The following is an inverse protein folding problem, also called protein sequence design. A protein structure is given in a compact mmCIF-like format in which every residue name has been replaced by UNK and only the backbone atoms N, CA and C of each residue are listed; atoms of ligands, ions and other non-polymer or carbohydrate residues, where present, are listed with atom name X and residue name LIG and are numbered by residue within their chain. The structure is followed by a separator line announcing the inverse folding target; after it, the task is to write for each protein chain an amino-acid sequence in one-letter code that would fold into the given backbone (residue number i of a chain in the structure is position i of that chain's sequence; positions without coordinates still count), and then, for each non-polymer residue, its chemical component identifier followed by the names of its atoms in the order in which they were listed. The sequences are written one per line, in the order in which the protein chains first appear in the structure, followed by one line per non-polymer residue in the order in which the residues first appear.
data_IF_171454998455
#
_entry.id   IF_171454998455
#
_cell.length_a   1.000
_cell.length_b   1.000
_cell.length_c   1.000
_cell.angle_alpha   90.00
_cell.angle_beta   90.00
_cell.angle_gamma   90.00
#
_symmetry.space_group_name_H-M   'P 1'
#
loop_
_entity.id
_entity.type
_entity.pdbx_description
1 polymer ?
#
# COMPACT_ATOMS: atom_id res chain seq x y z
N UNK A 1 -20.46 42.73 20.09
CA UNK A 1 -20.00 42.26 18.85
C UNK A 1 -18.55 41.57 19.84
N UNK A 2 -19.14 40.00 19.51
CA UNK A 2 -17.90 38.72 20.34
C UNK A 2 -18.81 37.70 20.50
N UNK A 3 -18.98 36.77 19.15
CA UNK A 3 -19.59 35.52 19.25
C UNK A 3 -19.07 35.17 17.91
N UNK A 4 -18.10 34.13 17.54
CA UNK A 4 -18.01 33.03 17.01
C UNK A 4 -16.34 32.69 17.40
N UNK A 5 -16.02 31.84 17.89
CA UNK A 5 -14.91 30.84 18.39
C UNK A 5 -15.11 29.69 18.96
N UNK A 6 -16.36 29.63 19.71
CA UNK A 6 -16.59 28.18 20.46
C UNK A 6 -16.24 27.40 19.82
N UNK A 7 -17.22 27.21 18.65
CA UNK A 7 -17.64 25.84 17.93
C UNK A 7 -17.01 25.24 17.18
N UNK A 8 -15.55 25.90 16.92
CA UNK A 8 -15.01 25.27 15.80
C UNK A 8 -13.95 24.01 16.57
N UNK A 9 -13.42 24.64 17.89
CA UNK A 9 -12.27 23.02 18.42
C UNK A 9 -13.11 22.00 19.16
N UNK A 10 -14.88 22.21 19.20
CA UNK A 10 -15.32 20.99 19.86
C UNK A 10 -14.91 19.94 18.72
N UNK A 11 -15.03 19.85 16.96
CA UNK A 11 -15.22 19.31 15.75
C UNK A 11 -13.29 18.78 15.83
N UNK A 12 -12.70 19.43 16.10
CA UNK A 12 -11.07 19.16 16.36
C UNK A 12 -10.80 18.52 17.07
N UNK A 13 -11.29 18.23 18.00
CA UNK A 13 -11.22 16.78 19.03
C UNK A 13 -11.96 15.44 19.12
N UNK A 14 -12.97 15.84 18.31
CA UNK A 14 -14.09 14.13 18.11
C UNK A 14 -13.17 13.48 16.93
N UNK A 15 -12.53 14.19 15.75
CA UNK A 15 -11.99 13.82 14.57
C UNK A 15 -10.83 13.18 14.72
N UNK A 16 -9.92 13.83 15.92
CA UNK A 16 -8.72 13.11 16.54
C UNK A 16 -8.75 12.00 17.43
N UNK A 17 -10.16 12.05 17.64
CA UNK A 17 -10.06 10.70 18.78
C UNK A 17 -10.70 9.38 17.72
N UNK A 18 -11.36 9.97 16.70
CA UNK A 18 -11.81 8.58 16.02
C UNK A 18 -10.79 8.05 14.79
N UNK A 19 -9.20 8.87 14.62
CA UNK A 19 -8.46 8.30 14.41
C UNK A 19 -7.26 8.16 15.17
N UNK A 20 -7.35 7.58 16.16
CA UNK A 20 -6.41 6.76 17.05
C UNK A 20 -6.02 5.57 16.98
N UNK A 21 -4.37 4.66 16.92
CA UNK A 21 -3.65 4.06 16.28
C UNK A 21 -4.71 2.93 17.15
N UNK A 22 -5.22 2.45 18.21
CA UNK A 22 -6.08 1.04 18.78
C UNK A 22 -7.23 1.36 18.25
N UNK A 23 -8.10 2.31 17.79
CA UNK A 23 -9.28 2.37 16.89
C UNK A 23 -9.18 1.61 15.53
N UNK A 24 -8.53 2.68 14.67
CA UNK A 24 -7.78 1.98 13.46
C UNK A 24 -7.15 0.79 13.00
N UNK A 25 -6.51 0.03 14.13
CA UNK A 25 -6.23 -1.14 14.45
C UNK A 25 -7.14 -2.48 15.17
N UNK A 26 -8.45 -1.75 15.75
CA UNK A 26 -9.25 -2.04 15.84
C UNK A 26 -10.35 -2.34 14.68
N UNK A 27 -10.58 -1.48 14.09
CA UNK A 27 -11.51 -1.59 12.65
C UNK A 27 -10.52 -2.70 11.78
N UNK A 28 -9.35 -2.42 11.69
CA UNK A 28 -8.92 -3.22 10.81
C UNK A 28 -9.15 -5.07 11.15
N UNK A 29 -8.86 -5.49 12.33
CA UNK A 29 -8.93 -6.18 13.03
C UNK A 29 -10.52 -6.87 12.91
N UNK A 30 -11.36 -6.58 13.44
CA UNK A 30 -12.76 -6.86 12.84
C UNK A 30 -13.41 -6.53 11.36
N UNK A 31 -12.48 -6.27 10.79
CA UNK A 31 -12.82 -6.16 9.11
C UNK A 31 -12.71 -7.74 8.94
N UNK A 32 -11.55 -8.20 9.40
CA UNK A 32 -10.58 -9.44 8.90
C UNK A 32 -11.13 -10.69 9.59
N UNK A 33 -11.84 -10.54 11.16
CA UNK A 33 -12.73 -11.35 11.32
C UNK A 33 -14.01 -11.39 10.86
N UNK A 34 -14.64 -10.27 10.47
CA UNK A 34 -15.74 -10.22 9.65
C UNK A 34 -16.09 -10.53 8.17
N UNK A 35 -15.04 -10.73 7.28
CA UNK A 35 -14.78 -10.77 6.22
C UNK A 35 -15.52 -11.99 5.69
N UNK A 36 -15.34 -13.06 6.39
CA UNK A 36 -15.95 -14.50 6.33
C UNK A 36 -17.10 -14.51 5.88
N UNK A 37 -18.10 -13.72 7.48
CA UNK A 37 -19.01 -13.91 7.72
C UNK A 37 -19.87 -13.11 6.80
N UNK A 38 -19.18 -11.78 6.20
CA UNK A 38 -19.68 -11.25 5.12
C UNK A 38 -19.63 -11.26 3.91
N UNK A 39 -18.79 -12.22 3.62
CA UNK A 39 -18.99 -13.13 2.25
C UNK A 39 -20.19 -14.22 2.29
N UNK A 40 -20.11 -14.64 3.28
CA UNK A 40 -21.15 -15.76 3.24
C UNK A 40 -22.82 -14.80 3.09
N UNK A 41 -22.83 -14.31 3.74
CA UNK A 41 -24.05 -13.52 3.45
C UNK A 41 -24.62 -12.87 2.48
N UNK A 42 -23.54 -11.53 1.72
CA UNK A 42 -23.69 -11.16 0.39
C UNK A 42 -23.19 -12.48 -0.65
N UNK A 43 -22.79 -13.38 -0.82
CA UNK A 43 -23.12 -14.26 -1.84
C UNK A 43 -24.26 -15.17 -1.85
N UNK A 44 -24.94 -15.38 -0.78
CA UNK A 44 -25.99 -16.61 -0.87
C UNK A 44 -27.58 -15.23 -0.66
N UNK A 45 -27.63 -14.19 -0.10
CA UNK A 45 -28.97 -14.10 -0.19
C UNK A 45 -29.31 -12.06 -0.99
N UNK A 46 -27.81 -11.52 -1.43
CA UNK A 46 -28.10 -9.99 -1.35
C UNK A 46 -28.49 -9.94 -2.70
N UNK A 47 -29.78 -8.76 -2.66
CA UNK A 47 -29.69 -8.51 -4.19
C UNK A 47 -28.48 -7.52 -5.35
N UNK A 48 -28.51 -7.50 -6.55
CA UNK A 48 -27.58 -7.39 -7.15
C UNK A 48 -27.20 -5.72 -7.23
N UNK A 49 -28.57 -4.75 -7.04
CA UNK A 49 -28.97 -3.80 -6.43
C UNK A 49 -27.79 -3.44 -5.23
N UNK A 50 -27.92 -4.27 -4.38
CA UNK A 50 -27.45 -3.93 -3.31
C UNK A 50 -25.71 -4.63 -3.15
N UNK A 51 -25.49 -5.47 -3.86
CA UNK A 51 -23.80 -5.33 -4.34
C UNK A 51 -23.23 -4.45 -4.81
N UNK A 52 -23.92 -3.90 -6.39
CA UNK A 52 -23.51 -2.92 -6.90
C UNK A 52 -23.19 -1.73 -6.03
N UNK A 53 -24.18 -1.40 -5.14
CA UNK A 53 -24.25 -0.50 -4.24
C UNK A 53 -22.68 -0.27 -3.14
N UNK A 54 -22.98 -1.44 -2.86
CA UNK A 54 -21.55 -1.39 -1.69
C UNK A 54 -20.58 -1.19 -2.25
N UNK A 55 -20.43 -1.83 -3.42
CA UNK A 55 -19.12 -1.94 -4.53
C UNK A 55 -19.09 -0.48 -4.39
N UNK A 56 -19.85 0.13 -4.95
CA UNK A 56 -19.59 1.68 -5.53
C UNK A 56 -19.58 3.10 -4.10
N UNK A 57 -20.12 2.54 -2.93
CA UNK A 57 -20.03 3.40 -1.59
C UNK A 57 -18.55 2.80 -1.02
N UNK A 58 -17.84 1.82 -1.22
CA UNK A 58 -16.84 1.12 -0.75
C UNK A 58 -15.27 1.98 -1.47
N UNK A 59 -15.49 1.69 -3.07
CA UNK A 59 -14.70 2.74 -3.35
C UNK A 59 -15.39 4.03 -3.23
N UNK A 60 -15.97 4.88 -3.71
CA UNK A 60 -15.87 6.21 -3.07
C UNK A 60 -15.42 6.69 -2.20
N UNK A 61 -15.87 5.98 -0.69
CA UNK A 61 -15.10 5.96 0.32
C UNK A 61 -13.36 5.94 0.08
N UNK A 62 -13.36 4.95 -0.85
CA UNK A 62 -11.27 5.25 -0.66
C UNK A 62 -11.05 6.38 -1.09
N UNK A 63 -11.72 6.90 -2.43
CA UNK A 63 -11.01 7.94 -3.44
C UNK A 63 -11.30 9.34 -2.54
N UNK A 64 -12.05 9.37 -1.36
CA UNK A 64 -12.16 10.55 -0.42
C UNK A 64 -11.26 9.88 0.36
N UNK A 65 -10.96 9.19 0.55
CA UNK A 65 -9.41 9.03 2.17
C UNK A 65 -8.72 8.67 1.66
N UNK A 66 -8.09 8.53 0.15
CA UNK A 66 -7.01 8.49 -0.54
C UNK A 66 -6.59 10.39 -1.17
N UNK A 67 -7.55 11.23 -1.01
CA UNK A 67 -7.62 12.46 -1.83
C UNK A 67 -7.33 13.85 -0.67
N UNK A 68 -7.51 13.09 0.65
CA UNK A 68 -7.53 13.53 1.93
C UNK A 68 -5.95 12.52 2.76
N UNK A 69 -5.18 11.88 2.47
CA UNK A 69 -4.78 11.17 3.55
C UNK A 69 -4.31 12.07 4.84
N UNK A 70 -4.38 11.13 6.25
CA UNK A 70 -4.15 11.83 7.05
C UNK A 70 -5.28 13.10 7.38
N UNK A 71 -5.14 13.55 6.63
CA UNK A 71 -6.00 15.05 6.71
C UNK A 71 -7.46 15.56 7.19
N UNK A 72 -8.40 14.58 7.34
CA UNK A 72 -9.29 14.52 8.45
C UNK A 72 -9.25 15.60 9.52
N UNK A 73 -8.53 15.78 10.19
CA UNK A 73 -8.35 16.81 11.52
C UNK A 73 -6.67 17.72 11.05
N UNK A 74 -6.50 17.97 9.97
CA UNK A 74 -5.43 18.38 9.67
C UNK A 74 -4.27 18.49 10.50
N UNK A 75 -3.94 17.34 11.14
CA UNK A 75 -2.62 16.88 11.12
C UNK A 75 -2.22 15.91 10.37
N UNK A 76 -0.59 17.08 9.37
CA UNK A 76 0.18 16.46 7.91
C UNK A 76 1.17 16.32 9.03
N UNK A 77 2.05 15.20 8.84
CA UNK A 77 3.18 14.93 8.41
C UNK A 77 3.30 16.23 7.72
N UNK A 78 4.12 17.55 8.14
CA UNK A 78 4.69 18.10 7.04
C UNK A 78 6.06 17.46 6.16
N UNK A 79 5.28 17.29 4.85
CA UNK A 79 6.65 17.06 3.36
C UNK A 79 7.76 17.77 4.07
N UNK A 80 8.98 17.06 2.80
CA UNK A 80 10.20 17.52 2.98
C UNK A 80 9.84 19.04 2.03
N UNK A 81 10.88 19.91 2.27
CA UNK A 81 10.80 21.05 1.14
C UNK A 81 11.71 20.02 0.03
N UNK A 82 11.12 20.33 -1.16
CA UNK A 82 11.02 20.19 -2.47
C UNK A 82 12.74 20.39 -2.98
N UNK A 83 13.54 21.20 -1.99
CA UNK A 83 14.87 21.72 -2.73
C UNK A 83 16.22 21.43 -1.94
N UNK A 84 16.93 19.75 -2.35
CA UNK A 84 17.83 19.57 -1.61
C UNK A 84 18.98 19.52 -2.58
N UNK A 85 18.76 19.95 -3.54
CA UNK A 85 19.68 20.00 -4.73
C UNK A 85 21.00 21.91 -3.97
N UNK A 86 20.33 22.53 -3.77
CA UNK A 86 21.71 23.01 -2.61
C UNK A 86 22.14 23.48 -1.64
N UNK A 87 22.47 22.44 -0.88
CA UNK A 87 23.15 22.13 0.27
C UNK A 87 24.78 23.82 0.10
N UNK A 88 24.54 24.31 0.40
CA UNK A 88 25.79 25.72 0.21
C UNK A 88 26.56 25.17 2.03
N UNK A 89 27.63 24.56 1.90
CA UNK A 89 28.52 24.63 3.15
C UNK A 89 28.15 25.74 3.89
N UNK A 90 28.09 25.54 5.33
CA UNK A 90 28.27 26.30 7.01
C UNK A 90 26.95 26.52 7.31
N UNK A 91 25.83 25.23 8.38
CA UNK A 91 26.36 25.96 9.68
C UNK A 91 25.95 24.96 10.54
N UNK A 92 26.55 24.78 11.22
CA UNK A 92 27.07 23.79 12.43
C UNK A 92 26.19 25.17 13.74
N UNK A 93 24.89 24.29 13.89
CA UNK A 93 24.75 24.60 15.24
C UNK A 93 22.99 23.67 15.69
N UNK A 94 23.52 22.79 16.68
CA UNK A 94 22.49 22.21 17.73
C UNK A 94 21.79 23.04 18.22
N UNK A 95 20.59 22.91 18.16
CA UNK A 95 19.84 22.89 19.23
C UNK A 95 18.68 21.49 18.69
N UNK A 96 18.57 20.69 19.23
CA UNK A 96 17.49 19.42 19.62
C UNK A 96 16.78 20.02 20.51
N UNK A 97 15.22 20.19 19.22
CA UNK A 97 14.12 20.57 20.16
C UNK A 97 13.10 19.02 19.97
N UNK A 98 13.68 18.39 20.84
CA UNK A 98 12.72 16.88 20.85
C UNK A 98 11.38 17.19 21.02
N UNK A 99 10.95 15.92 19.86
CA UNK A 99 9.55 15.76 19.68
C UNK A 99 9.13 16.55 18.24
N UNK A 100 9.54 15.78 17.08
CA UNK A 100 9.53 16.23 15.55
C UNK A 100 9.12 15.03 15.20
N UNK A 101 8.58 14.83 14.26
CA UNK A 101 8.01 13.79 13.78
C UNK A 101 9.02 13.90 12.18
N UNK A 102 9.51 14.49 11.56
CA UNK A 102 10.95 14.72 10.97
C UNK A 102 11.80 14.12 11.46
N UNK A 103 11.94 13.78 12.53
CA UNK A 103 13.24 12.55 12.76
C UNK A 103 13.30 11.28 12.43
N UNK A 104 11.91 10.94 12.57
CA UNK A 104 11.43 9.53 12.46
C UNK A 104 11.58 9.12 11.34
N UNK A 105 11.24 9.95 10.18
CA UNK A 105 10.68 9.83 8.97
C UNK A 105 12.04 10.30 8.01
N UNK A 106 13.27 11.35 8.38
CA UNK A 106 14.32 11.08 7.93
C UNK A 106 15.65 10.33 8.16
N UNK A 107 15.42 9.50 9.51
CA UNK A 107 15.80 8.23 9.85
C UNK A 107 15.29 6.93 9.10
N UNK A 108 14.13 6.77 8.80
CA UNK A 108 13.44 5.57 7.89
C UNK A 108 13.84 5.89 6.48
N UNK A 109 13.70 7.23 6.12
CA UNK A 109 14.41 7.06 4.68
C UNK A 109 16.21 7.02 4.72
N UNK A 110 16.48 7.65 5.43
CA UNK A 110 17.95 7.18 5.44
C UNK A 110 18.33 5.29 5.90
N UNK A 111 17.79 4.81 6.46
CA UNK A 111 18.23 3.44 6.85
C UNK A 111 17.76 2.71 6.24
N UNK A 112 16.61 2.90 5.44
CA UNK A 112 15.63 1.50 4.59
C UNK A 112 16.20 1.10 3.69
N UNK A 113 16.39 -0.39 3.13
CA UNK A 113 16.86 -0.65 1.84
C UNK A 113 15.86 -0.72 1.31
N UNK A 114 14.50 -0.87 1.39
CA UNK A 114 13.09 -0.75 0.43
C UNK A 114 12.75 0.69 0.47
N UNK A 115 13.18 1.30 -0.81
CA UNK A 115 12.91 2.63 -0.91
C UNK A 115 12.26 2.84 -2.57
N UNK A 116 11.21 2.16 -2.99
CA UNK A 116 11.09 2.89 -4.39
C UNK A 116 11.56 4.28 -4.76
N UNK A 117 11.63 4.56 -5.87
CA UNK A 117 11.77 5.81 -6.30
C UNK A 117 10.38 6.42 -6.68
N UNK A 118 10.17 7.71 -7.02
CA UNK A 118 9.01 7.93 -6.85
C UNK A 118 8.15 8.10 -8.26
N UNK A 119 8.77 8.08 -9.19
CA UNK A 119 8.06 7.08 -10.25
C UNK A 119 7.43 5.85 -9.90
N UNK A 120 7.59 5.28 -9.54
CA UNK A 120 6.66 3.59 -8.68
C UNK A 120 5.25 4.04 -8.48
N UNK A 121 5.11 5.69 -7.86
CA UNK A 121 4.00 5.72 -7.39
C UNK A 121 2.85 6.37 -8.62
N UNK A 122 3.41 6.24 -9.68
CA UNK A 122 2.57 6.54 -10.62
C UNK A 122 1.49 5.48 -11.30
N UNK A 123 1.84 4.42 -10.45
CA UNK A 123 1.18 3.45 -10.87
C UNK A 123 -0.44 3.32 -9.90
N UNK A 124 -0.56 4.41 -9.46
CA UNK A 124 -2.09 4.41 -9.07
C UNK A 124 -2.91 5.54 -9.29
N UNK A 125 -2.28 6.19 -10.94
CA UNK A 125 -3.73 6.55 -12.22
C UNK A 125 -4.15 5.53 -12.47
N UNK A 126 -3.77 4.75 -12.97
CA UNK A 126 -4.16 3.12 -13.65
C UNK A 126 -5.29 2.28 -12.62
N UNK A 127 -4.34 2.11 -11.90
CA UNK A 127 -5.10 1.15 -10.52
C UNK A 127 -7.00 2.61 -10.28
N UNK A 128 -6.63 3.52 -10.16
CA UNK A 128 -8.07 4.16 -9.89
C UNK A 128 -8.78 3.91 -10.58
N UNK A 129 -7.90 4.48 -11.92
CA UNK A 129 -8.98 4.91 -13.44
C UNK A 129 -9.36 3.77 -13.46
N UNK A 130 -8.98 2.24 -13.31
CA UNK A 130 -9.17 1.12 -13.77
C UNK A 130 -10.48 0.82 -13.12
N UNK A 131 -10.01 1.06 -11.72
CA UNK A 131 -11.32 0.53 -10.59
C UNK A 131 -12.52 1.54 -10.77
N UNK A 132 -12.33 2.67 -10.99
CA UNK A 132 -13.55 4.07 -11.69
C UNK A 132 -14.30 3.21 -12.70
N UNK A 133 -13.65 2.82 -13.44
CA UNK A 133 -14.54 1.87 -14.93
C UNK A 133 -15.04 0.90 -14.74
N UNK A 134 -14.39 -0.19 -13.61
CA UNK A 134 -14.95 -1.35 -13.23
C UNK A 134 -16.57 -1.25 -12.00
N UNK A 135 -16.10 -0.11 -11.28
CA UNK A 135 -17.63 0.34 -10.55
C UNK A 135 -18.28 0.81 -11.54
N UNK A 136 -18.16 1.52 -12.20
CA UNK A 136 -18.90 2.58 -12.87
C UNK A 136 -19.82 1.62 -13.90
N UNK A 137 -19.12 0.36 -14.74
CA UNK A 137 -19.48 -0.42 -15.87
C UNK A 137 -20.45 -1.47 -15.24
N UNK A 138 -20.58 -1.93 -14.05
CA UNK A 138 -20.91 -3.03 -13.23
C UNK A 138 -22.24 -2.35 -12.57
N UNK A 139 -22.37 -0.74 -12.09
CA UNK A 139 -23.80 -0.38 -12.03
C UNK A 139 -24.86 -0.74 -13.45
N UNK A 140 -24.69 -0.39 -14.57
CA UNK A 140 -25.19 -0.60 -15.74
C UNK A 140 -25.22 -2.01 -16.06
N UNK A 141 -24.04 -2.69 -16.01
CA UNK A 141 -24.28 -4.09 -16.22
C UNK A 141 -25.35 -4.68 -15.70
N UNK A 142 -25.81 -5.90 -16.57
CA UNK A 142 -27.23 -6.73 -15.94
C UNK A 142 -26.72 -8.06 -16.78
N UNK A 143 -25.95 -8.52 -16.62
CA UNK A 143 -25.28 -9.86 -18.00
C UNK A 143 -24.96 -10.69 -16.61
N UNK A 144 -25.38 -12.51 -17.38
CA UNK A 144 -25.45 -13.29 -16.17
C UNK A 144 -23.73 -12.91 -15.63
N UNK A 145 -22.40 -12.62 -16.42
CA UNK A 145 -21.43 -12.58 -15.93
C UNK A 145 -21.27 -11.75 -14.89
N UNK A 146 -21.90 -11.08 -15.12
CA UNK A 146 -21.98 -9.98 -13.73
C UNK A 146 -22.47 -10.03 -12.78
N UNK A 147 -24.08 -10.98 -12.76
CA UNK A 147 -24.53 -11.93 -11.64
C UNK A 147 -24.06 -12.72 -11.14
N UNK A 148 -23.40 -13.84 -11.93
CA UNK A 148 -22.34 -14.52 -11.36
C UNK A 148 -21.12 -14.11 -10.39
N UNK A 149 -20.59 -13.06 -10.67
CA UNK A 149 -19.30 -12.82 -10.12
C UNK A 149 -19.45 -11.90 -8.99
N UNK A 150 -20.03 -10.82 -8.93
CA UNK A 150 -20.77 -9.99 -7.92
C UNK A 150 -21.10 -10.78 -6.87
N UNK A 151 -21.47 -11.44 -6.83
CA UNK A 151 -21.55 -12.33 -5.47
C UNK A 151 -20.43 -12.72 -4.50
N UNK A 152 -19.53 -13.34 -5.70
CA UNK A 152 -18.54 -13.72 -4.85
C UNK A 152 -17.33 -12.54 -4.79
N UNK A 153 -17.20 -11.64 -5.05
CA UNK A 153 -16.38 -10.21 -5.03
C UNK A 153 -16.58 -9.27 -4.30
N UNK A 154 -17.90 -8.77 -3.57
CA UNK A 154 -18.30 -7.57 -3.53
C UNK A 154 -17.45 -7.32 -1.63
N UNK A 155 -17.66 -9.11 -0.70
CA UNK A 155 -17.20 -8.41 0.23
C UNK A 155 -15.50 -8.35 0.08
N UNK A 156 -15.15 -9.29 -0.52
CA UNK A 156 -13.54 -9.19 -0.36
C UNK A 156 -13.20 -7.88 -1.01
N UNK A 157 -14.23 -7.06 -2.13
CA UNK A 157 -13.60 -5.43 -2.81
C UNK A 157 -13.66 -4.70 -1.71
N UNK A 158 -15.33 -4.70 -1.19
CA UNK A 158 -15.88 -3.86 0.11
C UNK A 158 -13.84 -3.62 0.83
N UNK A 159 -14.38 -4.66 1.53
CA UNK A 159 -13.03 -5.22 2.32
C UNK A 159 -11.59 -4.49 2.34
N UNK A 160 -11.39 -4.68 1.04
CA UNK A 160 -9.86 -4.25 0.61
C UNK A 160 -9.98 -2.85 0.34
N UNK A 161 -11.49 -2.12 -0.20
CA UNK A 161 -11.33 -0.45 -0.09
C UNK A 161 -11.45 -0.03 1.44
N UNK A 162 -11.96 -0.77 1.84
CA UNK A 162 -11.75 -0.10 3.68
C UNK A 162 -10.43 -0.29 4.21
N UNK A 163 -9.73 -1.48 3.95
CA UNK A 163 -8.32 -1.50 4.44
C UNK A 163 -7.43 -0.66 3.83
N UNK A 164 -7.89 -0.20 2.74
CA UNK A 164 -6.82 1.12 1.98
C UNK A 164 -7.07 2.50 2.34
N UNK A 165 -8.68 2.62 3.01
CA UNK A 165 -8.58 3.47 3.60
C UNK A 165 -8.46 3.71 5.17
N UNK A 166 -8.11 2.74 6.00
CA UNK A 166 -7.97 2.55 7.52
C UNK A 166 -6.02 2.60 6.83
N UNK A 167 -5.23 2.45 6.20
CA UNK A 167 -4.19 2.60 5.63
C UNK A 167 -3.60 4.00 5.60
N UNK A 168 -4.84 4.86 4.36
CA UNK A 168 -4.54 6.51 4.93
C UNK A 168 -4.61 6.90 5.84
N UNK A 169 -5.78 6.43 6.89
CA UNK A 169 -5.52 7.08 8.10
C UNK A 169 -4.49 6.81 9.23
N UNK A 170 -3.86 5.83 8.60
CA UNK A 170 -2.53 5.66 9.52
C UNK A 170 -1.17 6.38 9.28
N UNK A 171 -1.37 7.33 7.92
CA UNK A 171 -0.04 8.39 7.59
C UNK A 171 -0.05 9.74 8.69
N UNK A 172 0.01 9.48 9.76
CA UNK A 172 0.04 10.31 11.38
C UNK A 172 1.37 10.58 12.27
N UNK A 173 1.61 11.18 12.53
CA UNK A 173 2.95 11.39 13.72
C UNK A 173 2.24 10.19 14.86
N UNK A 174 1.00 10.31 15.26
CA UNK A 174 0.91 9.54 16.56
C UNK A 174 0.98 8.08 15.97
N UNK A 175 1.04 7.45 15.05
CA UNK A 175 1.36 6.27 14.70
C UNK A 175 2.79 5.88 14.68
N UNK A 176 3.72 7.02 14.68
CA UNK A 176 5.63 6.69 14.81
C UNK A 176 5.94 6.56 15.81
N UNK A 177 5.45 6.70 16.99
CA UNK A 177 5.68 6.94 18.24
C UNK A 177 5.74 5.93 18.95
N UNK A 178 4.97 4.72 18.92
CA UNK A 178 4.37 3.35 19.79
C UNK A 178 5.31 2.16 18.99
N UNK A 179 5.82 1.58 19.56
CA UNK A 179 6.49 0.19 19.12
C UNK A 179 5.30 -0.40 17.92
N UNK A 180 4.45 -0.77 18.22
CA UNK A 180 3.29 -1.54 17.76
C UNK A 180 2.95 -0.47 16.86
N UNK A 181 2.32 0.69 16.85
CA UNK A 181 1.30 1.29 16.23
C UNK A 181 1.63 1.60 14.93
N UNK A 182 3.28 1.46 14.45
CA UNK A 182 4.29 1.72 13.39
C UNK A 182 3.89 0.74 12.43
N UNK A 183 3.63 -0.32 13.19
CA UNK A 183 3.00 -1.45 11.79
C UNK A 183 1.94 -1.58 11.65
N UNK A 184 0.79 -1.01 12.06
CA UNK A 184 -0.77 -0.40 11.67
C UNK A 184 -0.52 -0.40 10.26
N UNK A 185 -0.06 -0.01 9.67
CA UNK A 185 -0.22 0.80 8.01
C UNK A 185 0.18 -1.12 7.50
N UNK A 186 1.40 -1.63 7.74
CA UNK A 186 1.59 -2.49 7.15
C UNK A 186 0.17 -3.50 7.34
N UNK A 187 -0.47 -4.28 8.21
CA UNK A 187 -2.06 -4.73 8.38
C UNK A 187 -2.52 -4.33 7.78
N UNK A 188 -2.94 -2.99 7.15
CA UNK A 188 -4.04 -2.57 6.38
C UNK A 188 -3.91 -2.81 5.36
N UNK A 189 -1.93 -2.62 4.57
CA UNK A 189 -2.27 -2.67 3.60
C UNK A 189 -2.01 -4.30 3.04
N UNK A 190 -1.72 -5.07 4.01
CA UNK A 190 -1.69 -6.73 3.91
C UNK A 190 -3.24 -7.22 3.92
N UNK A 191 -3.95 -6.79 4.38
CA UNK A 191 -5.42 -6.61 4.30
C UNK A 191 -6.33 -6.40 3.37
N UNK A 192 -5.51 -5.10 2.29
CA UNK A 192 -6.17 -4.73 1.00
C UNK A 192 -5.56 -5.67 0.59
N UNK A 193 -4.26 -6.24 0.58
CA UNK A 193 -3.49 -7.47 -0.46
C UNK A 193 -4.07 -8.34 -0.32
N UNK A 194 -4.62 -9.28 0.62
CA UNK A 194 -5.41 -10.20 1.22
C UNK A 194 -7.05 -10.62 0.15
N UNK A 195 -7.57 -9.20 0.78
CA UNK A 195 -8.95 -8.99 0.22
C UNK A 195 -8.78 -9.00 -1.79
N UNK A 196 -8.29 -8.38 -1.65
CA UNK A 196 -7.96 -8.55 -3.71
C UNK A 196 -7.09 -9.36 -3.92
N UNK A 197 -6.79 -10.50 -3.25
CA UNK A 197 -6.29 -11.80 -3.79
C UNK A 197 -7.40 -12.71 -3.63
N UNK A 198 -8.36 -12.74 -2.52
CA UNK A 198 -9.61 -12.94 -2.68
C UNK A 198 -10.54 -12.88 -3.59
N UNK A 199 -10.75 -11.40 -4.29
CA UNK A 199 -10.89 -10.84 -5.86
C UNK A 199 -10.83 -11.95 -6.87
N UNK A 200 -9.52 -12.25 -6.48
CA UNK A 200 -8.67 -12.25 -8.05
C UNK A 200 -9.00 -13.99 -8.02
N UNK A 201 -8.98 -14.59 -6.83
CA UNK A 201 -9.67 -15.92 -6.48
C UNK A 201 -11.09 -16.27 -6.74
N UNK A 202 -12.14 -15.43 -6.62
CA UNK A 202 -13.03 -15.46 -6.93
C UNK A 202 -13.66 -15.38 -8.52
N UNK A 203 -12.57 -14.42 -9.38
CA UNK A 203 -12.63 -13.94 -10.73
C UNK A 203 -11.92 -15.09 -11.30
N UNK A 204 -11.13 -15.93 -11.09
CA UNK A 204 -10.32 -16.95 -11.80
C UNK A 204 -11.58 -17.83 -12.65
N UNK A 205 -12.58 -18.10 -11.69
CA UNK A 205 -13.44 -19.38 -12.02
C UNK A 205 -14.39 -18.75 -13.10
N UNK A 206 -15.02 -17.63 -13.03
CA UNK A 206 -15.73 -17.36 -13.60
C UNK A 206 -15.04 -16.77 -15.04
N UNK A 207 -13.93 -15.88 -14.97
CA UNK A 207 -13.49 -15.94 -16.23
C UNK A 207 -12.75 -16.65 -17.34
N UNK A 208 -12.73 -18.32 -16.59
CA UNK A 208 -12.82 -19.58 -17.28
C UNK A 208 -13.40 -19.76 -18.60
N UNK A 209 -14.74 -18.86 -17.91
CA UNK A 209 -16.14 -19.32 -18.66
C UNK A 209 -16.28 -18.41 -19.86
N UNK A 210 -16.24 -16.88 -19.53
CA UNK A 210 -16.33 -15.80 -19.88
C UNK A 210 -15.54 -14.71 -20.02
N UNK A 211 -14.06 -14.72 -21.00
CA UNK A 211 -13.19 -13.84 -21.12
C UNK A 211 -13.23 -11.88 -21.65
N UNK A 212 -14.78 -11.82 -21.79
CA UNK A 212 -14.65 -11.04 -22.55
C UNK A 212 -14.67 -9.39 -22.59
N UNK A 213 -15.00 -9.08 -21.55
CA UNK A 213 -15.43 -7.55 -20.88
C UNK A 213 -14.94 -7.33 -19.78
N UNK A 214 -15.73 -7.76 -18.72
CA UNK A 214 -15.50 -7.73 -17.26
C UNK A 214 -14.03 -7.91 -16.33
N UNK A 215 -13.69 -9.22 -17.48
CA UNK A 215 -12.03 -9.70 -17.14
C UNK A 215 -11.13 -8.55 -17.34
N UNK A 216 -11.30 -7.97 -18.48
CA UNK A 216 -10.41 -6.46 -18.97
C UNK A 216 -10.58 -5.52 -17.54
N UNK A 217 -11.84 -5.16 -16.99
CA UNK A 217 -12.12 -4.35 -16.16
C UNK A 217 -11.70 -5.06 -14.70
N UNK A 218 -11.61 -5.93 -14.83
CA UNK A 218 -11.01 -7.09 -13.22
C UNK A 218 -8.95 -6.73 -13.25
N UNK A 219 -8.21 -6.52 -14.72
CA UNK A 219 -7.11 -5.97 -14.46
C UNK A 219 -6.47 -5.20 -13.60
N UNK A 220 -7.58 -3.81 -13.42
CA UNK A 220 -6.96 -2.68 -12.34
C UNK A 220 -6.94 -3.22 -10.91
N UNK A 221 -7.67 -4.27 -10.40
CA UNK A 221 -7.93 -4.99 -9.15
C UNK A 221 -6.24 -5.58 -9.33
N UNK A 222 -6.10 -6.67 -10.26
CA UNK A 222 -5.03 -7.51 -10.03
C UNK A 222 -3.69 -6.68 -10.12
N UNK A 223 -3.64 -5.49 -10.85
CA UNK A 223 -2.49 -4.74 -10.41
C UNK A 223 -2.52 -4.15 -9.04
N UNK A 224 -3.99 -3.32 -8.69
CA UNK A 224 -3.95 -3.45 -7.36
C UNK A 224 -3.10 -4.13 -6.01
N UNK A 225 -3.52 -5.43 -6.47
CA UNK A 225 -2.97 -6.38 -5.49
C UNK A 225 -1.66 -6.88 -5.00
N UNK A 226 -1.09 -6.67 -6.54
CA UNK A 226 0.41 -6.85 -7.14
C UNK A 226 0.82 -5.59 -6.08
N UNK A 227 0.54 -4.21 -6.46
CA UNK A 227 0.81 -3.45 -5.98
C UNK A 227 0.79 -3.25 -4.33
N UNK A 228 -0.59 -3.61 -3.83
CA UNK A 228 -0.58 -3.27 -2.16
C UNK A 228 0.99 -4.18 -1.45
N UNK A 229 0.66 -5.73 -2.38
CA UNK A 229 1.50 -6.86 -1.87
C UNK A 229 2.84 -6.36 -1.61
N UNK A 230 3.29 -5.38 -2.85
CA UNK A 230 4.66 -5.08 -2.71
C UNK A 230 4.82 -3.99 -1.45
N UNK A 231 3.87 -2.95 -1.61
CA UNK A 231 3.86 -1.59 -0.74
C UNK A 231 3.96 -1.97 0.94
N UNK A 232 3.21 -3.62 1.32
CA UNK A 232 2.89 -3.89 2.44
C UNK A 232 4.59 -4.40 2.91
N UNK A 233 5.26 -4.92 2.16
CA UNK A 233 6.84 -4.93 2.22
C UNK A 233 7.85 -3.65 2.19
N UNK A 234 7.12 -2.63 1.43
CA UNK A 234 7.68 -0.87 1.93
C UNK A 234 7.54 -0.47 3.31
N UNK A 235 6.16 -0.71 3.66
CA UNK A 235 5.74 -0.50 4.77
C UNK A 235 6.06 -0.59 6.18
N UNK A 236 6.55 -2.75 6.10
CA UNK A 236 7.43 -3.24 6.75
C UNK A 236 8.92 -2.54 7.18
N UNK A 237 9.10 -2.81 6.01
CA UNK A 237 10.70 -1.73 5.95
C UNK A 237 10.62 -0.47 6.54
N UNK A 238 9.66 0.16 6.51
CA UNK A 238 9.68 1.53 7.13
C UNK A 238 9.64 1.49 8.32
N UNK A 239 8.72 0.63 9.16
CA UNK A 239 8.23 0.84 10.23
C UNK A 239 9.30 0.20 11.18
N UNK A 240 10.29 -0.70 10.88
CA UNK A 240 11.24 -0.82 11.40
C UNK A 240 12.33 0.08 10.92
N UNK A 241 12.73 0.82 10.06
CA UNK A 241 13.53 1.97 9.74
C UNK A 241 13.46 3.07 10.49
N UNK A 242 12.22 3.16 11.14
CA UNK A 242 11.44 4.67 12.27
C UNK A 242 11.65 3.70 13.47
N UNK A 243 12.60 2.41 13.76
CA UNK A 243 12.87 2.64 14.71
C UNK A 243 13.87 2.76 15.32
N UNK A 244 14.52 3.63 16.22
CA UNK A 244 15.72 3.79 16.82
C UNK A 244 16.58 3.03 17.14
N UNK A 245 15.99 2.13 17.77
CA UNK A 245 16.63 0.75 18.34
C UNK A 245 16.87 -0.24 17.25
N UNK A 246 16.39 -0.13 16.45
CA UNK A 246 16.63 -1.40 15.11
C UNK A 246 18.29 -1.59 14.96
N UNK A 247 18.81 -2.40 14.81
CA UNK A 247 20.05 -2.43 14.59
C UNK A 247 20.06 -2.73 13.50
N UNK A 248 21.28 -2.02 12.64
CA UNK A 248 21.86 -2.33 11.26
C UNK A 248 22.05 -3.30 10.25
N UNK A 249 22.29 -4.37 11.50
CA UNK A 249 22.28 -5.59 10.79
C UNK A 249 20.40 -6.23 10.44
N UNK A 250 19.22 -6.00 11.00
CA UNK A 250 17.89 -6.51 11.36
C UNK A 250 17.47 -5.72 9.77
N UNK A 251 18.05 -4.32 9.91
CA UNK A 251 17.53 -3.77 8.69
C UNK A 251 18.23 -4.11 7.11
N UNK A 252 19.11 -4.16 7.30
CA UNK A 252 19.98 -4.84 6.12
C UNK A 252 18.93 -6.77 5.59
N UNK A 253 18.94 -7.40 7.17
CA UNK A 253 18.47 -8.73 7.25
C UNK A 253 16.72 -8.80 6.40
N UNK A 254 16.32 -7.64 6.91
CA UNK A 254 14.52 -7.20 6.38
C UNK A 254 14.53 -6.97 5.27
N UNK A 255 15.73 -6.13 4.48
CA UNK A 255 15.37 -5.25 3.06
C UNK A 255 15.70 -6.58 2.25
N UNK A 256 16.68 -7.61 2.57
CA UNK A 256 16.96 -8.24 1.82
C UNK A 256 15.92 -9.22 1.77
N UNK A 257 15.68 -9.72 2.89
CA UNK A 257 14.11 -10.63 2.78
C UNK A 257 12.80 -10.12 2.04
N UNK A 258 12.71 -8.79 2.41
CA UNK A 258 11.81 -8.34 1.83
C UNK A 258 11.67 -8.24 -0.07
N UNK A 259 13.21 -8.07 -0.55
CA UNK A 259 13.23 -8.57 -2.33
C UNK A 259 13.02 -9.71 -2.30
N UNK A 260 13.41 -10.19 -1.62
CA UNK A 260 13.38 -11.99 -1.69
C UNK A 260 11.91 -12.41 -1.94
N UNK A 261 10.95 -11.89 -0.74
CA UNK A 261 9.74 -11.96 -0.44
C UNK A 261 8.54 -11.89 -1.47
N UNK A 262 9.21 -10.28 -1.78
CA UNK A 262 8.45 -10.05 -3.17
C UNK A 262 8.55 -10.63 -4.68
N UNK A 263 9.73 -11.45 -4.53
CA UNK A 263 10.53 -11.89 -5.71
C UNK A 263 9.65 -13.38 -5.86
N UNK A 264 10.04 -13.94 -4.78
CA UNK A 264 8.39 -15.46 -4.28
C UNK A 264 7.26 -15.28 -4.85
N UNK A 265 6.76 -13.94 -4.03
CA UNK A 265 5.30 -13.73 -4.50
C UNK A 265 5.23 -13.60 -6.00
N UNK A 266 5.85 -12.85 -6.14
CA UNK A 266 5.39 -12.12 -7.87
C UNK A 266 5.62 -13.50 -9.10
N UNK A 267 6.75 -14.56 -8.31
CA UNK A 267 6.63 -15.15 -9.54
C UNK A 267 5.96 -16.53 -9.16
N UNK A 268 5.78 -17.20 -7.73
CA UNK A 268 4.80 -18.09 -7.55
C UNK A 268 3.50 -17.85 -7.67
N UNK A 269 3.12 -16.51 -7.37
CA UNK A 269 1.29 -16.22 -7.38
C UNK A 269 1.20 -15.87 -9.06
N UNK A 270 2.13 -15.58 -10.11
CA UNK A 270 2.08 -15.13 -10.81
C UNK A 270 1.68 -16.54 -12.40
N UNK A 271 2.73 -17.44 -11.51
CA UNK A 271 2.42 -18.74 -12.18
C UNK A 271 1.60 -19.44 -11.57
N UNK A 272 1.43 -19.84 -9.91
CA UNK A 272 0.14 -20.33 -9.62
C UNK A 272 -1.40 -19.86 -9.91
N UNK A 273 -1.28 -18.48 -10.47
CA UNK A 273 -2.88 -17.92 -10.99
C UNK A 273 -2.98 -17.57 -12.48
N UNK A 274 -1.99 -18.08 -12.89
CA UNK A 274 -1.77 -17.89 -14.37
C UNK A 274 -2.38 -15.30 -14.38
N UNK A 275 -1.39 -14.82 -13.47
CA UNK A 275 -1.72 -13.80 -13.23
C UNK A 275 -0.94 -12.85 -13.93
N UNK A 276 -0.48 -12.58 -14.95
CA UNK A 276 0.80 -11.48 -15.89
C UNK A 276 1.03 -10.58 -15.13
N UNK A 277 -0.33 -9.74 -14.81
CA UNK A 277 -0.62 -8.57 -14.43
C UNK A 277 -0.17 -8.34 -13.23
N UNK A 278 -0.11 -9.28 -12.14
CA UNK A 278 0.44 -9.27 -10.67
C UNK A 278 2.03 -9.47 -11.36
N UNK A 279 2.60 -10.42 -11.79
CA UNK A 279 3.82 -10.36 -11.66
C UNK A 279 4.33 -9.06 -12.06
N UNK A 280 3.84 -8.40 -13.49
CA UNK A 280 4.70 -7.23 -13.88
C UNK A 280 4.40 -6.27 -13.13
N UNK A 281 3.64 -5.82 -12.33
CA UNK A 281 3.52 -5.32 -10.99
C UNK A 281 4.36 -4.98 -9.51
N UNK A 282 5.01 -6.79 -9.39
CA UNK A 282 5.87 -6.55 -8.70
C UNK A 282 7.11 -6.30 -9.46
N UNK A 283 7.48 -6.58 -10.51
CA UNK A 283 8.38 -6.34 -11.46
C UNK A 283 8.79 -4.88 -11.39
N UNK A 284 7.43 -4.34 -11.28
CA UNK A 284 7.33 -2.73 -11.32
C UNK A 284 7.77 -2.13 -10.44
N UNK A 285 7.45 -2.51 -8.94
CA UNK A 285 7.77 -2.05 -7.71
C UNK A 285 9.19 -2.47 -7.76
N UNK A 286 9.79 -3.58 -7.76
CA UNK A 286 11.52 -4.33 -7.79
C UNK A 286 12.07 -2.94 -8.10
N UNK A 287 11.36 -2.94 -10.01
CA UNK A 287 12.72 -1.95 -10.46
C UNK A 287 12.65 -0.53 -10.17
N UNK A 288 11.43 0.07 -9.43
CA UNK A 288 11.30 0.92 -8.18
C UNK A 288 12.56 0.99 -7.28
N UNK A 289 12.41 -0.31 -6.51
CA UNK A 289 13.63 -0.22 -5.48
C UNK A 289 14.87 -0.43 -5.78
N UNK A 290 15.06 -0.99 -7.15
CA UNK A 290 16.57 -1.23 -7.39
C UNK A 290 17.04 0.02 -8.09
N UNK A 291 16.32 1.47 -8.62
CA UNK A 291 16.58 2.40 -9.16
C UNK A 291 16.81 3.25 -7.57
N UNK A 292 15.83 3.22 -6.79
CA UNK A 292 15.90 4.26 -5.53
C UNK A 292 17.19 3.72 -4.54
N UNK A 293 17.78 2.71 -4.58
CA UNK A 293 19.04 1.91 -4.22
C UNK A 293 19.82 2.50 -4.74
N UNK A 294 19.99 2.56 -6.46
CA UNK A 294 21.07 3.02 -7.13
C UNK A 294 21.95 4.48 -7.00
N UNK A 295 20.61 5.22 -6.04
CA UNK A 295 21.17 6.85 -5.96
C UNK A 295 21.61 6.82 -4.18
N UNK A 296 21.28 5.38 -3.37
CA UNK A 296 21.92 5.65 -2.16
C UNK A 296 23.40 4.74 -2.35
N UNK A 297 23.79 3.85 -3.07
CA UNK A 297 25.03 3.66 -3.51
C UNK A 297 26.15 4.26 -3.81
N UNK A 298 25.54 5.43 -4.80
CA UNK A 298 26.43 6.87 -5.29
C UNK A 298 26.89 7.41 -3.43
N UNK A 299 26.33 7.23 -2.55
CA UNK A 299 26.47 8.58 -1.33
C UNK A 299 27.82 7.62 -1.06
N UNK A 300 29.04 8.52 -0.73
CA UNK A 300 29.94 8.05 0.40
C UNK A 300 29.76 8.34 1.66
N UNK A 301 29.78 7.30 2.51
CA UNK A 301 29.48 7.70 4.08
C UNK A 301 30.86 8.38 4.52
N UNK A 302 30.93 8.82 5.44
CA UNK A 302 31.97 9.32 6.55
C UNK A 302 31.87 8.48 7.67
N UNK A 303 31.06 7.50 7.58
CA UNK A 303 31.08 6.76 9.03
C UNK A 303 31.27 5.10 8.82
N UNK A 304 31.22 4.36 9.37
CA UNK A 304 31.04 3.13 8.92
C UNK A 304 29.87 2.38 8.74
N UNK A 305 29.02 2.55 9.80
CA UNK A 305 27.69 2.51 9.49
C UNK A 305 26.97 3.10 7.95
N UNK A 306 27.09 4.02 7.70
CA UNK A 306 27.23 4.67 6.16
C UNK A 306 27.80 3.66 5.48
N UNK A 307 28.93 3.69 5.18
CA UNK A 307 29.42 2.47 4.39
C UNK A 307 28.95 0.81 4.52
N UNK A 308 28.56 0.40 5.41
CA UNK A 308 27.57 -0.45 5.56
C UNK A 308 26.61 -0.73 5.03
N UNK A 309 25.67 0.46 5.16
CA UNK A 309 24.83 0.85 4.55
C UNK A 309 24.51 1.25 2.79
N UNK A 310 25.66 1.56 2.31
CA UNK A 310 25.77 1.26 0.91
C UNK A 310 26.48 0.16 0.23
N UNK A 311 26.83 -0.23 1.03
CA UNK A 311 26.99 -2.18 0.88
C UNK A 311 25.95 -2.74 0.02
N UNK A 312 25.25 -2.38 1.63
CA UNK A 312 23.73 -3.67 1.61
C UNK A 312 22.92 -2.93 0.13
N UNK A 313 22.99 -1.74 -0.06
CA UNK A 313 22.27 -0.80 -0.79
C UNK A 313 22.70 -1.54 -2.30
N UNK A 314 23.90 -1.57 -2.70
CA UNK A 314 24.20 -2.46 -3.79
C UNK A 314 23.98 -3.54 -3.71
N UNK A 315 24.27 -4.84 -2.67
CA UNK A 315 23.66 -6.13 -2.70
C UNK A 315 21.79 -6.32 -3.19
N UNK A 316 21.19 -4.76 -1.97
CA UNK A 316 19.55 -4.90 -2.77
C UNK A 316 19.18 -4.35 -3.94
N UNK A 317 19.90 -3.37 -4.36
CA UNK A 317 20.16 -3.30 -5.75
C UNK A 317 20.05 -4.81 -6.68
N UNK A 318 20.60 -5.05 -6.62
CA UNK A 318 20.96 -6.62 -7.71
C UNK A 318 19.84 -7.21 -7.31
N UNK A 319 19.85 -6.98 -5.55
CA UNK A 319 18.51 -8.46 -5.91
C UNK A 319 17.09 -8.03 -6.28
N UNK A 320 16.95 -6.71 -6.56
CA UNK A 320 15.73 -5.85 -6.95
C UNK A 320 15.74 -6.61 -8.02
N UNK A 321 17.08 -5.92 -8.76
CA UNK A 321 16.66 -5.86 -10.65
C UNK A 321 16.96 -7.22 -10.50
N UNK A 322 17.10 -8.93 -9.97
CA UNK A 322 17.08 -9.76 -10.68
C UNK A 322 15.77 -10.24 -10.18
N UNK A 323 15.33 -9.89 -8.96
CA UNK A 323 13.42 -10.20 -8.84
C UNK A 323 12.77 -9.51 -9.49
N UNK A 324 13.16 -8.17 -10.20
CA UNK A 324 12.62 -7.78 -11.52
C UNK A 324 12.29 -8.00 -12.44
N UNK A 325 13.69 -8.79 -12.70
CA UNK A 325 13.48 -9.67 -14.42
C UNK A 325 12.92 -10.65 -14.17
N UNK A 326 12.76 -11.58 -12.93
CA UNK A 326 12.29 -13.05 -12.94
C UNK A 326 10.98 -13.14 -12.41
N UNK A 327 10.05 -11.59 -12.21
CA UNK A 327 8.96 -11.52 -12.21
C UNK A 327 8.44 -11.74 -13.52
N UNK A 328 9.02 -10.16 -14.16
CA UNK A 328 8.58 -10.23 -15.66
C UNK A 328 8.94 -11.52 -16.86
N UNK A 329 9.82 -12.15 -16.71
CA UNK A 329 9.63 -13.42 -17.32
C UNK A 329 8.60 -14.59 -16.42
N UNK A 330 8.46 -14.34 -15.33
CA UNK A 330 7.01 -15.27 -15.08
C UNK A 330 5.81 -14.65 -15.69
N UNK A 331 5.42 -13.86 -16.10
CA UNK A 331 4.58 -12.78 -15.76
C UNK A 331 4.52 -13.35 -18.08
N UNK A 332 5.88 -13.23 -18.56
CA UNK A 332 5.25 -13.36 -20.19
C UNK A 332 4.85 -14.81 -20.18
N UNK A 333 5.44 -15.83 -19.53
CA UNK A 333 5.11 -16.96 -19.74
C UNK A 333 3.74 -17.40 -19.32
N UNK A 334 3.17 -16.87 -17.79
CA UNK A 334 1.81 -16.71 -17.93
C UNK A 334 0.78 -15.94 -18.79
N UNK A 335 1.32 -15.40 -19.27
CA UNK A 335 0.49 -14.19 -20.68
C UNK A 335 0.63 -15.09 -21.92
N UNK A 336 1.22 -16.30 -22.32
CA UNK A 336 1.53 -17.03 -23.42
C UNK A 336 0.97 -18.09 -23.11
N UNK A 337 0.81 -19.07 -21.63
CA UNK A 337 0.32 -20.29 -21.41
C UNK A 337 -0.78 -20.09 -20.42
#
# INVERSE_FOLDING_TARGET
MSSTSAGINNNKMSLRTLNSPPLVAMAGATLSIGLPFLDAALSSSASLTLLKTLNAAAFATNVIAVTIPGRLDGQEMKEFPKNATKSNNNESNSLLSKDEPSSALKLNHSRTLVNPSGWAFAIWAPIYIGEAAFVTAQLFASDPTTTALLPQLTAPFVAANLFQSLWCASFRPSYLHGCWTRYISVGMLAGTAYSLNLVQYASSTVLAAEPTMLAHLLLPLTIHFGWTSAATLVNLNGSLGSDESASARSLIALGHSSALAATILGVGLTIARSAPAYGLTLAWALAACADGMSKKCARSGDSEEEETFAKAAGVQMNLCWAGSFACAVAAAYAGLF
#
